data_IF_032599554149
#
_entry.id   IF_032599554149
#
_cell.length_a   1.000
_cell.length_b   1.000
_cell.length_c   1.000
_cell.angle_alpha   90.00
_cell.angle_beta   90.00
_cell.angle_gamma   90.00
#
_symmetry.space_group_name_H-M   'P 1'
#
loop_
_entity.id
_entity.type
_entity.pdbx_description
1 polymer ?
#
# COMPACT_ATOMS: atom_id res chain seq x y z
N UNK A 1 8.98 4.83 -15.98
CA UNK A 1 9.02 5.44 -14.42
C UNK A 1 7.67 4.69 -13.62
N UNK A 2 7.84 4.40 -12.53
CA UNK A 2 6.22 4.12 -11.78
C UNK A 2 6.02 5.40 -11.14
N UNK A 3 4.95 5.81 -11.09
CA UNK A 3 3.74 6.81 -10.65
C UNK A 3 3.88 6.82 -9.12
N UNK A 4 4.50 7.31 -8.07
CA UNK A 4 4.83 7.22 -6.88
C UNK A 4 3.45 8.15 -6.12
N UNK A 5 2.59 7.32 -4.92
CA UNK A 5 1.45 8.19 -4.15
C UNK A 5 1.77 8.23 -2.87
N UNK A 6 2.11 9.24 -2.18
CA UNK A 6 2.26 9.14 -1.13
C UNK A 6 0.77 9.58 -0.35
N UNK A 7 0.16 8.65 0.46
CA UNK A 7 -1.07 9.04 1.41
C UNK A 7 -0.99 8.89 2.57
N UNK A 8 -0.77 10.57 2.97
CA UNK A 8 -1.10 10.62 4.21
C UNK A 8 -2.40 10.47 5.13
N UNK A 9 -2.37 9.47 5.61
CA UNK A 9 -4.03 9.06 6.75
C UNK A 9 -4.21 10.38 7.81
N UNK A 10 -5.23 11.01 7.85
CA UNK A 10 -5.48 11.29 8.97
C UNK A 10 -6.96 11.40 9.63
N UNK A 11 -7.82 11.40 9.02
CA UNK A 11 -9.42 11.25 9.53
C UNK A 11 -9.66 9.72 9.59
N UNK A 12 -9.10 8.83 8.59
CA UNK A 12 -9.61 7.66 8.07
C UNK A 12 -8.19 6.55 8.46
N UNK A 13 -8.21 5.49 8.97
CA UNK A 13 -7.45 4.85 9.24
C UNK A 13 -6.52 3.89 7.65
N UNK A 14 -5.84 3.02 8.32
CA UNK A 14 -5.08 2.51 6.76
C UNK A 14 -6.28 0.89 6.84
N UNK A 15 -6.35 0.10 7.44
CA UNK A 15 -7.67 -0.40 7.45
C UNK A 15 -8.91 -0.24 7.17
N UNK A 16 -9.63 1.59 6.69
CA UNK A 16 -10.55 1.84 6.10
C UNK A 16 -9.92 2.44 5.19
N UNK A 17 -8.97 2.68 4.56
CA UNK A 17 -8.56 2.94 3.15
C UNK A 17 -7.90 1.78 2.48
N UNK A 18 -7.11 0.88 2.92
CA UNK A 18 -6.39 -0.14 1.77
C UNK A 18 -7.43 -1.39 1.20
N UNK A 19 -8.18 -1.92 1.59
CA UNK A 19 -9.24 -2.42 0.96
C UNK A 19 -10.09 -1.67 0.00
N UNK A 20 -10.42 -0.43 0.02
CA UNK A 20 -11.20 0.40 -1.44
C UNK A 20 -10.00 0.49 -2.43
N UNK A 21 -8.49 0.75 -1.65
CA UNK A 21 -7.34 0.94 -2.88
C UNK A 21 -7.33 -0.62 -3.99
N UNK A 22 -7.34 -1.73 -3.12
CA UNK A 22 -7.34 -2.85 -3.46
C UNK A 22 -8.42 -3.19 -4.50
N UNK A 23 -9.73 -3.03 -4.33
CA UNK A 23 -10.75 -3.48 -4.94
C UNK A 23 -10.52 -2.39 -6.48
N UNK A 24 -9.98 -1.26 -5.99
CA UNK A 24 -9.57 -0.42 -7.41
C UNK A 24 -8.64 -0.84 -7.68
N UNK A 25 -7.45 -1.59 -7.63
CA UNK A 25 -6.16 -2.26 -8.33
C UNK A 25 -7.37 -3.24 -9.12
N UNK A 26 -7.69 -4.37 -8.50
CA UNK A 26 -8.42 -5.34 -9.13
C UNK A 26 -9.25 -4.61 -9.95
N UNK A 27 -10.49 -3.93 -9.97
CA UNK A 27 -11.59 -3.72 -11.04
C UNK A 27 -10.51 -3.13 -12.26
N UNK A 28 -9.43 -2.40 -12.08
CA UNK A 28 -8.14 -2.43 -13.41
C UNK A 28 -8.05 -3.31 -14.04
N UNK A 29 -8.27 -4.18 -13.49
CA UNK A 29 -7.47 -5.84 -13.72
C UNK A 29 -6.53 -5.95 -13.75
N UNK A 30 -5.31 -5.14 -12.50
CA UNK A 30 -3.89 -5.02 -11.97
C UNK A 30 -4.32 -6.16 -10.96
N UNK A 31 -3.10 -6.45 -10.70
CA UNK A 31 -2.48 -7.23 -9.11
C UNK A 31 -1.98 -6.25 -8.12
N UNK A 32 -1.35 -7.11 -7.24
CA UNK A 32 -1.23 -6.14 -6.20
C UNK A 32 -0.29 -6.92 -5.31
N UNK A 33 0.94 -6.19 -4.65
CA UNK A 33 1.24 -6.66 -3.44
C UNK A 33 1.01 -5.59 -2.63
N UNK A 34 1.24 -5.79 -1.28
CA UNK A 34 1.22 -5.12 -0.32
C UNK A 34 2.38 -5.40 0.65
N UNK A 35 3.54 -5.01 0.89
CA UNK A 35 4.23 -4.80 1.71
C UNK A 35 4.12 -4.12 3.21
N UNK A 36 4.14 -5.12 4.10
CA UNK A 36 3.97 -4.52 5.09
C UNK A 36 5.53 -4.68 6.55
N UNK A 37 5.62 -3.78 6.96
CA UNK A 37 6.65 -4.12 8.30
C UNK A 37 6.96 -4.97 9.25
N UNK A 38 6.25 -5.88 9.14
CA UNK A 38 6.01 -7.06 9.92
C UNK A 38 5.28 -7.85 9.90
N UNK A 39 5.10 -9.27 9.79
CA UNK A 39 4.81 -10.70 10.19
C UNK A 39 3.18 -10.51 10.73
N UNK A 40 3.77 -10.09 11.92
CA UNK A 40 2.12 -9.27 12.83
C UNK A 40 1.05 -8.47 12.00
N UNK A 41 1.92 -7.52 11.91
CA UNK A 41 0.43 -6.65 10.93
C UNK A 41 0.43 -7.23 9.71
N UNK A 42 1.18 -8.26 8.84
CA UNK A 42 0.26 -8.88 7.47
C UNK A 42 -0.75 -9.60 7.75
N UNK A 43 -0.67 -10.48 8.95
CA UNK A 43 -1.24 -11.41 9.78
C UNK A 43 -2.74 -10.95 9.92
N UNK A 44 -2.55 -9.67 10.90
CA UNK A 44 -3.49 -8.54 11.08
C UNK A 44 -4.34 -8.13 9.76
N UNK A 45 -3.99 -7.70 9.08
CA UNK A 45 -4.21 -6.82 7.74
C UNK A 45 -4.84 -8.50 6.93
N UNK A 46 -4.42 -9.29 6.57
CA UNK A 46 -5.29 -10.23 6.32
C UNK A 46 -6.39 -10.26 6.69
N UNK A 47 -6.65 -10.68 8.17
CA UNK A 47 -7.83 -11.03 8.49
C UNK A 47 -8.79 -10.07 8.51
N UNK A 48 -8.33 -8.64 8.69
CA UNK A 48 -9.16 -7.83 8.22
C UNK A 48 -9.88 -7.74 7.25
N UNK A 49 -9.19 -8.16 5.61
CA UNK A 49 -9.46 -8.24 4.71
C UNK A 49 -10.43 -8.82 4.36
N UNK A 50 -10.85 -9.74 4.88
CA UNK A 50 -11.88 -11.20 4.64
C UNK A 50 -12.91 -10.52 5.36
N UNK A 51 -13.31 -9.49 6.91
CA UNK A 51 -14.33 -8.90 7.12
C UNK A 51 -14.58 -7.65 6.90
N UNK A 52 -13.64 -6.95 6.40
CA UNK A 52 -14.13 -5.69 6.33
C UNK A 52 -15.13 -4.99 5.75
N UNK A 53 -15.76 -5.64 5.02
CA UNK A 53 -17.67 -5.62 4.47
C UNK A 53 -18.14 -6.63 4.47
N UNK A 54 -19.62 -7.06 4.89
CA UNK A 54 -19.98 -8.15 4.92
C UNK A 54 -20.48 -8.56 3.50
N UNK A 55 -20.42 -8.21 2.60
CA UNK A 55 -21.08 -8.35 1.10
C UNK A 55 -19.63 -8.39 0.24
N UNK A 56 -18.19 -8.15 0.64
CA UNK A 56 -17.37 -7.90 0.16
C UNK A 56 -16.25 -9.03 -0.09
N UNK A 57 -15.50 -9.42 -1.08
CA UNK A 57 -14.39 -10.36 -1.68
C UNK A 57 -13.62 -10.25 -2.25
N UNK A 58 -12.54 -10.04 -1.67
CA UNK A 58 -10.76 -9.20 -2.11
C UNK A 58 -10.02 -10.39 -2.43
N UNK A 59 -9.98 -10.91 -3.02
CA UNK A 59 -8.73 -12.38 -3.25
C UNK A 59 -8.02 -11.86 -2.83
N UNK A 60 -7.16 -12.74 -1.54
CA UNK A 60 -5.67 -12.25 -1.15
C UNK A 60 -5.46 -13.19 -0.42
N UNK A 61 -3.82 -13.41 -0.75
CA UNK A 61 -3.45 -14.21 0.69
C UNK A 61 -2.42 -13.52 1.10
N UNK A 62 -1.57 -14.40 1.91
CA UNK A 62 0.19 -13.92 2.98
C UNK A 62 0.34 -14.89 1.93
N UNK A 63 2.06 -14.67 1.81
CA UNK A 63 3.24 -14.59 1.03
C UNK A 63 3.77 -15.92 2.07
N UNK A 64 4.34 -16.71 0.94
CA UNK A 64 5.29 -17.82 1.81
C UNK A 64 4.32 -19.92 1.13
N UNK A 65 3.83 -19.52 0.03
CA UNK A 65 3.64 -20.74 -0.44
C UNK A 65 3.61 -20.81 -1.48
N UNK A 66 3.22 -21.94 -2.40
CA UNK A 66 3.50 -22.39 -3.54
C UNK A 66 2.07 -22.01 -4.72
N UNK A 67 1.76 -21.24 -4.07
CA UNK A 67 -0.08 -20.41 -4.67
C UNK A 67 0.34 -19.00 -5.22
N UNK A 68 1.61 -18.52 -4.44
CA UNK A 68 2.17 -16.73 -3.96
C UNK A 68 2.14 -16.35 -5.42
N UNK A 69 2.20 -17.08 -6.51
CA UNK A 69 1.72 -16.32 -7.95
C UNK A 69 0.35 -16.38 -8.33
N UNK A 70 -0.64 -17.39 -8.12
CA UNK A 70 -1.47 -17.47 -8.10
C UNK A 70 -2.31 -15.87 -7.46
N UNK A 71 -1.98 -15.08 -6.21
CA UNK A 71 -2.86 -14.55 -5.45
C UNK A 71 -2.96 -13.07 -6.24
N UNK A 72 -4.20 -13.08 -6.83
CA UNK A 72 -4.68 -11.01 -7.35
C UNK A 72 -3.80 -9.84 -6.35
N UNK A 73 -4.35 -10.17 -5.10
CA UNK A 73 -3.34 -9.43 -3.89
C UNK A 73 -2.73 -10.04 -3.21
N UNK A 74 -1.12 -10.05 -2.86
CA UNK A 74 -0.40 -10.93 -2.25
C UNK A 74 0.07 -9.84 -1.12
N UNK A 75 0.19 -10.31 0.30
CA UNK A 75 0.81 -9.91 1.44
C UNK A 75 1.58 -10.29 1.78
N UNK A 76 2.85 -9.50 2.00
CA UNK A 76 4.00 -9.73 2.07
C UNK A 76 4.91 -8.79 3.15
N UNK A 77 6.04 -9.48 3.98
CA UNK A 77 7.33 -8.76 4.57
C UNK A 77 8.42 -8.85 3.67
N UNK A 78 8.48 -9.29 2.41
CA UNK A 78 9.75 -9.44 1.60
C UNK A 78 9.75 -8.90 0.62
N UNK A 79 10.64 -8.22 -0.40
CA UNK A 79 10.83 -7.02 -1.43
C UNK A 79 10.20 -7.71 -2.96
N UNK A 80 10.31 -9.10 -3.07
CA UNK A 80 10.03 -9.79 -4.39
C UNK A 80 8.67 -9.47 -4.45
N UNK A 81 8.60 -10.13 -5.97
CA UNK A 81 7.56 -9.92 -6.33
C UNK A 81 6.45 -11.25 -7.20
N UNK A 82 6.48 -12.23 -6.37
CA UNK A 82 5.89 -13.63 -7.41
C UNK A 82 4.53 -13.50 -7.22
N UNK A 83 3.73 -12.77 -7.81
CA UNK A 83 2.38 -12.56 -8.21
C UNK A 83 2.55 -11.56 -9.50
N UNK A 84 3.44 -11.24 -9.93
CA UNK A 84 3.69 -10.54 -11.23
C UNK A 84 3.01 -8.65 -10.43
N UNK A 85 2.54 -8.22 -9.36
CA UNK A 85 1.97 -7.13 -9.51
C UNK A 85 2.50 -6.15 -10.17
N UNK A 86 1.17 -5.62 -10.88
CA UNK A 86 1.30 -3.82 -11.24
C UNK A 86 1.47 -2.96 -10.27
N UNK A 87 0.99 -3.15 -8.94
CA UNK A 87 1.25 -2.13 -7.84
C UNK A 87 1.42 -2.87 -6.92
N UNK A 88 2.07 -2.10 -6.03
CA UNK A 88 3.55 -1.95 -4.73
C UNK A 88 2.52 -1.17 -4.03
N UNK A 89 1.68 -1.77 -2.77
CA UNK A 89 1.52 -0.91 -1.46
C UNK A 89 2.41 -1.14 -0.39
N UNK A 90 2.80 0.24 0.17
CA UNK A 90 3.69 -0.23 1.36
C UNK A 90 2.79 0.66 2.42
N UNK A 91 3.00 -0.29 3.78
CA UNK A 91 1.91 0.10 4.74
C UNK A 91 2.59 -0.56 5.97
N UNK A 92 2.08 0.20 7.31
CA UNK A 92 2.87 -0.13 8.40
C UNK A 92 4.20 -0.06 8.48
N UNK A 93 5.15 0.99 8.19
CA UNK A 93 6.19 1.32 8.19
C UNK A 93 7.10 0.60 7.58
N UNK A 94 6.28 -0.34 6.26
CA UNK A 94 7.35 -0.82 4.90
C UNK A 94 7.48 0.17 4.21
N UNK A 95 8.52 0.62 3.17
CA UNK A 95 9.28 1.77 2.47
C UNK A 95 9.65 1.14 1.33
N UNK A 96 9.04 1.53 0.04
CA UNK A 96 10.62 1.58 -0.73
C UNK A 96 11.87 1.45 -1.00
N UNK A 97 12.71 0.58 -1.08
CA UNK A 97 14.00 1.04 -1.49
C UNK A 97 14.26 1.31 -2.85
N UNK A 98 13.45 0.86 -4.19
CA UNK A 98 14.01 1.57 -5.40
C UNK A 98 12.49 1.88 -5.81
N UNK A 99 12.41 2.84 -6.65
CA UNK A 99 11.29 2.85 -7.65
C UNK A 99 10.57 2.67 -8.94
N UNK A 100 11.74 1.12 -9.12
CA UNK A 100 11.81 0.62 -10.24
C UNK A 100 10.89 -0.53 -9.75
N UNK A 101 10.37 -1.40 -11.53
CA UNK A 101 9.40 -3.00 -11.07
C UNK A 101 8.27 -2.82 -11.02
N UNK A 102 7.74 -1.68 -10.95
CA UNK A 102 6.07 -1.59 -10.87
C UNK A 102 5.43 -0.13 -11.56
N UNK A 103 3.99 -0.45 -11.97
CA UNK A 103 3.60 0.52 -12.74
C UNK A 103 2.94 1.79 -11.68
N UNK A 104 2.87 1.47 -10.53
CA UNK A 104 2.39 2.61 -9.38
C UNK A 104 3.18 1.92 -8.31
N UNK A 105 3.49 2.70 -7.31
CA UNK A 105 4.18 2.51 -5.61
C UNK A 105 2.87 3.46 -5.27
N UNK A 106 2.16 3.08 -3.78
CA UNK A 106 1.50 3.76 -2.98
C UNK A 106 1.96 3.86 -1.60
N UNK A 107 2.58 4.60 -1.10
CA UNK A 107 2.95 4.95 0.61
C UNK A 107 1.95 5.46 1.07
N UNK A 108 1.30 4.35 2.32
CA UNK A 108 0.31 5.01 3.45
C UNK A 108 0.83 4.94 4.47
N UNK A 109 1.12 6.12 5.11
CA UNK A 109 1.35 6.22 6.57
C UNK A 109 0.55 7.24 7.20
N UNK A 110 0.58 6.97 9.00
CA UNK A 110 -0.63 7.35 9.64
C UNK A 110 -0.03 9.20 9.91
N UNK A 111 -0.65 9.78 10.07
CA UNK A 111 -0.56 11.36 10.61
C UNK A 111 0.02 11.38 12.14
N UNK A 112 -0.57 10.77 12.69
CA UNK A 112 -0.60 10.46 14.16
C UNK A 112 0.33 9.99 14.94
N UNK A 113 1.29 9.27 13.77
CA UNK A 113 2.95 8.87 14.09
C UNK A 113 3.32 9.28 13.72
N UNK A 114 4.34 10.18 14.96
CA UNK A 114 5.77 10.92 14.07
C UNK A 114 6.98 9.99 13.72
N UNK A 115 6.99 9.12 14.00
CA UNK A 115 8.02 8.38 13.42
C UNK A 115 7.19 7.41 12.01
N UNK A 116 6.15 7.50 11.63
CA UNK A 116 5.79 6.83 10.62
C UNK A 116 5.87 8.48 9.32
N UNK A 117 5.71 9.39 10.09
CA UNK A 117 6.01 10.94 9.34
C UNK A 117 7.59 11.35 8.70
N UNK A 118 7.89 10.86 9.70
CA UNK A 118 9.51 11.37 9.49
C UNK A 118 10.25 10.28 8.58
N UNK A 119 9.71 9.06 8.69
CA UNK A 119 10.45 7.78 7.55
C UNK A 119 9.55 8.46 6.20
N UNK A 120 8.13 8.17 5.88
CA UNK A 120 7.30 8.83 4.77
C UNK A 120 8.57 10.19 3.86
N UNK A 121 8.66 11.33 5.52
CA UNK A 121 9.33 12.32 4.39
C UNK A 121 10.39 12.10 3.72
N UNK A 122 11.69 11.32 4.65
CA UNK A 122 12.66 10.80 4.01
C UNK A 122 12.56 10.04 2.63
N UNK A 123 11.69 9.17 2.67
CA UNK A 123 11.65 8.37 1.37
C UNK A 123 11.09 9.57 0.47
N UNK A 124 10.19 10.28 0.53
CA UNK A 124 9.14 10.90 -0.70
C UNK A 124 10.78 12.05 -0.71
N UNK A 125 11.75 12.37 -0.17
CA UNK A 125 13.37 12.77 -0.80
C UNK A 125 13.50 12.14 -1.46
N UNK A 126 14.33 11.12 -1.09
CA UNK A 126 14.97 10.21 -1.98
C UNK A 126 13.78 10.07 -3.44
N UNK A 127 12.66 9.76 -3.30
CA UNK A 127 12.30 9.18 -5.02
C UNK A 127 12.16 10.47 -5.63
N UNK A 128 11.82 11.78 -5.37
CA UNK A 128 11.56 12.45 -6.18
C UNK A 128 12.66 13.20 -6.90
N UNK A 129 13.43 12.50 -6.69
CA UNK A 129 14.54 12.96 -7.51
C UNK A 129 14.91 12.51 -8.73
N UNK A 130 14.06 10.78 -8.74
CA UNK A 130 14.00 10.51 -10.21
C UNK A 130 12.89 9.65 -10.48
N UNK A 131 12.12 10.28 -9.84
CA UNK A 131 10.36 9.25 -9.99
C UNK A 131 9.30 10.75 -10.46
N UNK A 132 7.99 10.75 -11.13
CA UNK A 132 7.04 11.37 -10.35
C UNK A 132 6.27 10.57 -9.33
N UNK A 133 6.65 11.87 -8.31
CA UNK A 133 5.85 11.70 -6.90
C UNK A 133 4.82 12.77 -6.54
N UNK A 134 3.31 12.27 -6.08
CA UNK A 134 2.41 12.87 -5.54
C UNK A 134 2.60 12.39 -4.30
N UNK A 135 2.19 14.00 -3.49
CA UNK A 135 1.87 13.87 -2.20
C UNK A 135 -0.05 13.87 -1.93
N UNK A 136 -0.53 13.44 -1.09
CA UNK A 136 -1.87 13.19 -0.86
C UNK A 136 -2.27 13.64 0.65
N UNK A 137 -2.95 14.09 1.25
CA UNK A 137 -2.98 14.63 2.70
C UNK A 137 -5.14 14.37 2.76
N UNK A 138 -5.54 13.57 3.85
CA UNK A 138 -6.94 13.73 3.88
C UNK A 138 -7.07 14.90 4.69
N UNK A 139 -7.95 15.62 4.35
CA UNK A 139 -9.07 16.51 5.42
C UNK A 139 -9.48 16.22 5.98
N UNK A 140 -9.97 17.33 7.03
CA UNK A 140 -11.23 17.27 8.02
C UNK A 140 -12.54 16.55 7.79
N UNK A 141 -13.05 16.06 6.85
CA UNK A 141 -14.04 15.64 6.09
C UNK A 141 -13.37 14.35 4.93
N UNK A 142 -11.94 13.60 5.35
CA UNK A 142 -11.63 12.51 4.86
C UNK A 142 -11.25 12.69 3.50
N UNK A 143 -11.28 13.88 2.82
CA UNK A 143 -11.12 13.68 1.57
C UNK A 143 -10.14 13.80 0.44
N UNK A 144 -9.52 13.47 -0.14
CA UNK A 144 -7.82 13.30 -1.05
C UNK A 144 -7.76 14.66 -1.04
N UNK A 145 -6.59 15.63 -1.26
CA UNK A 145 -6.21 16.97 -1.30
C UNK A 145 -4.57 16.75 -1.51
N UNK A 146 -4.19 16.74 -2.84
CA UNK A 146 -2.94 17.02 -3.51
C UNK A 146 -2.03 18.44 -2.91
N UNK A 147 -0.89 18.30 -2.54
CA UNK A 147 -0.22 18.99 -1.69
C UNK A 147 0.94 19.17 -2.56
N UNK A 148 1.45 18.16 -3.06
CA UNK A 148 2.61 18.03 -4.22
C UNK A 148 2.31 17.12 -5.45
#
# INVERSE_FOLDING_TARGET
>A
MAEILFYHLETRPLEAVVPFLLEKTLERGWRAVVEVGSRERAEALDSHLWSYRDDSFLAHGLAGDDTDAHQPVLLTTETDNPNGANVRFFVDGALPQSGDGYQRMVILFSGHDPDALAAARIAYRNLRADNDVTYWQQDADGRWVKKA
#
